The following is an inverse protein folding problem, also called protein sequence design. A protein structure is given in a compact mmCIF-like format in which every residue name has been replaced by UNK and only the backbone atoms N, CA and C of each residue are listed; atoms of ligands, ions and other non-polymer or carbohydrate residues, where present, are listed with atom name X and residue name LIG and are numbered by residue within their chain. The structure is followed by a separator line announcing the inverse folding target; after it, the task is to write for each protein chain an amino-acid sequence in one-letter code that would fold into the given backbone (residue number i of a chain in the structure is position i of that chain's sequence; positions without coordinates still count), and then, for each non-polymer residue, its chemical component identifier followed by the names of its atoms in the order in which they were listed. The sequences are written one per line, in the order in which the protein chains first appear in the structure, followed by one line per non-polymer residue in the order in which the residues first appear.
data_IF_352169218555
#
_entry.id   IF_352169218555
#
_cell.length_a   1.000
_cell.length_b   1.000
_cell.length_c   1.000
_cell.angle_alpha   90.00
_cell.angle_beta   90.00
_cell.angle_gamma   90.00
#
_symmetry.space_group_name_H-M   'P 1'
#
loop_
_entity.id
_entity.type
_entity.pdbx_description
1 polymer ?
#
# COMPACT_ATOMS: atom_id res chain seq x y z
N UNK A 1 26.05 52.72 19.27
CA UNK A 1 24.97 52.26 18.57
C UNK A 1 24.88 50.85 18.28
N UNK A 2 23.95 49.97 17.92
CA UNK A 2 24.12 48.53 17.16
C UNK A 2 24.14 47.30 18.33
N UNK A 3 23.09 46.91 18.58
CA UNK A 3 22.81 45.78 19.33
C UNK A 3 21.04 45.48 19.14
N UNK A 4 20.07 45.80 18.88
CA UNK A 4 18.72 45.75 18.98
C UNK A 4 18.30 45.11 17.68
N UNK A 5 17.83 44.51 17.36
CA UNK A 5 17.17 44.21 15.86
C UNK A 5 17.43 42.52 15.32
N UNK A 6 17.46 41.59 16.21
CA UNK A 6 17.41 40.05 15.51
C UNK A 6 16.83 39.16 16.41
N UNK A 7 16.33 39.36 17.73
CA UNK A 7 15.81 38.57 18.45
C UNK A 7 14.33 38.97 18.08
N UNK A 8 13.75 40.40 17.85
CA UNK A 8 12.48 40.50 17.91
C UNK A 8 11.72 39.89 16.41
N UNK A 9 12.42 39.64 15.04
CA UNK A 9 12.03 39.27 14.12
C UNK A 9 11.73 37.89 13.88
N UNK A 10 12.66 37.04 14.62
CA UNK A 10 12.36 35.43 15.01
C UNK A 10 10.92 35.12 15.62
N UNK A 11 10.51 35.76 16.50
CA UNK A 11 9.71 35.36 17.32
C UNK A 11 8.10 35.55 16.32
N UNK A 12 8.23 36.38 15.15
CA UNK A 12 7.05 37.06 14.31
C UNK A 12 7.07 36.47 13.09
N UNK A 13 8.11 35.26 13.23
CA UNK A 13 7.82 34.43 11.88
C UNK A 13 7.03 32.81 12.11
N UNK A 14 7.00 32.47 13.14
CA UNK A 14 6.72 31.48 13.93
C UNK A 14 5.24 31.78 13.68
N UNK A 15 4.50 32.68 14.45
CA UNK A 15 2.79 32.86 14.27
C UNK A 15 2.00 33.00 12.74
N UNK A 16 2.89 33.36 11.91
CA UNK A 16 2.27 33.58 10.61
C UNK A 16 1.97 32.15 9.99
N UNK A 17 2.16 31.14 9.92
CA UNK A 17 2.08 29.41 9.58
C UNK A 17 1.00 29.08 9.02
N UNK A 18 -0.13 29.39 10.25
CA UNK A 18 -1.26 28.58 10.62
C UNK A 18 -2.41 28.56 9.30
N UNK A 19 -2.61 30.17 9.01
CA UNK A 19 -3.70 30.70 8.01
C UNK A 19 -3.77 29.83 6.68
N UNK A 20 -2.72 28.84 5.86
CA UNK A 20 -2.76 28.33 4.75
C UNK A 20 -3.30 27.19 4.39
N UNK A 21 -4.21 26.86 5.27
CA UNK A 21 -5.02 25.29 5.00
C UNK A 21 -6.98 25.76 4.12
N UNK A 22 -7.15 26.94 4.31
CA UNK A 22 -8.11 27.28 3.56
C UNK A 22 -8.18 27.36 2.26
N UNK A 23 -8.37 26.08 1.66
CA UNK A 23 -8.32 25.84 0.13
C UNK A 23 -10.27 26.46 0.02
N UNK A 24 -10.35 27.24 -0.73
CA UNK A 24 -11.62 28.06 -1.26
C UNK A 24 -12.07 27.04 -2.60
N UNK A 25 -13.58 26.22 -2.19
CA UNK A 25 -14.26 26.53 -3.39
C UNK A 25 -14.08 25.13 -4.53
N UNK A 26 -15.07 24.34 -4.15
CA UNK A 26 -16.43 24.12 -4.78
C UNK A 26 -16.98 22.78 -4.59
N UNK A 27 -18.38 23.45 -3.69
CA UNK A 27 -19.26 22.02 -3.71
C UNK A 27 -19.89 21.20 -4.64
N UNK A 28 -19.22 20.68 -4.95
CA UNK A 28 -19.48 19.02 -5.42
C UNK A 28 -19.62 18.23 -3.97
N UNK A 29 -20.90 18.04 -3.17
CA UNK A 29 -21.29 17.73 -2.19
C UNK A 29 -20.84 15.88 -2.03
N UNK A 30 -19.88 15.58 -1.09
CA UNK A 30 -18.92 14.52 -1.38
C UNK A 30 -20.10 13.34 -1.87
N UNK A 31 -19.89 12.83 -3.04
CA UNK A 31 -20.89 11.59 -2.81
C UNK A 31 -20.42 10.75 -1.96
N UNK A 32 -20.97 9.80 -0.99
CA UNK A 32 -20.51 9.35 0.07
C UNK A 32 -19.55 8.15 -0.48
N UNK A 33 -19.07 8.11 0.23
CA UNK A 33 -17.58 6.69 -0.39
C UNK A 33 -18.20 5.65 -0.90
N UNK A 34 -18.20 4.95 -1.41
CA UNK A 34 -18.72 3.52 -1.66
C UNK A 34 -18.81 2.97 -0.63
N UNK A 35 -19.84 2.32 -0.11
CA UNK A 35 -20.01 1.48 0.91
C UNK A 35 -19.08 0.16 0.58
N UNK A 36 -18.10 0.07 0.97
CA UNK A 36 -16.91 -1.08 0.67
C UNK A 36 -17.12 -1.88 1.50
N UNK A 37 -17.94 -2.86 1.97
CA UNK A 37 -18.60 -3.95 2.30
C UNK A 37 -17.48 -5.25 2.14
N UNK A 38 -16.52 -5.19 3.20
CA UNK A 38 -15.62 -6.61 3.25
C UNK A 38 -16.71 -7.53 3.48
N UNK A 39 -16.09 -8.86 2.37
CA UNK A 39 -17.09 -10.07 2.51
C UNK A 39 -16.40 -10.82 4.33
N UNK A 40 -17.18 -12.01 4.31
CA UNK A 40 -16.98 -12.66 5.48
C UNK A 40 -16.25 -13.71 4.91
N UNK A 41 -14.88 -13.98 4.96
CA UNK A 41 -14.42 -15.13 4.65
C UNK A 41 -14.47 -16.52 5.78
N UNK A 42 -14.99 -17.52 4.79
CA UNK A 42 -14.99 -18.75 5.74
C UNK A 42 -13.69 -19.03 6.20
N UNK A 43 -12.46 -18.75 5.04
CA UNK A 43 -11.06 -18.98 5.87
C UNK A 43 -10.06 -17.89 4.88
N UNK A 44 -9.02 -17.39 5.95
CA UNK A 44 -8.35 -16.22 4.96
C UNK A 44 -8.55 -14.91 5.92
N UNK A 45 -8.50 -13.82 5.00
CA UNK A 45 -8.59 -12.47 5.14
C UNK A 45 -9.60 -11.91 3.90
N UNK A 46 -9.98 -11.15 4.12
CA UNK A 46 -10.41 -9.70 3.57
C UNK A 46 -9.31 -8.69 3.00
N UNK A 47 -9.26 -8.78 1.65
CA UNK A 47 -8.15 -7.94 0.88
C UNK A 47 -8.83 -6.94 -0.30
N UNK A 48 -8.84 -6.29 -0.76
CA UNK A 48 -9.23 -5.41 -1.64
C UNK A 48 -8.12 -5.28 -3.04
N UNK A 49 -8.52 -5.44 -4.03
CA UNK A 49 -8.54 -5.21 -5.48
C UNK A 49 -9.02 -3.77 -6.09
N UNK A 50 -8.72 -3.83 -7.65
CA UNK A 50 -9.46 -2.87 -8.37
C UNK A 50 -10.77 -3.82 -8.52
N UNK A 51 -11.46 -4.76 -8.67
CA UNK A 51 -12.55 -5.41 -8.43
C UNK A 51 -12.97 -5.33 -7.11
N UNK A 52 -12.56 -4.88 -6.55
CA UNK A 52 -13.60 -4.42 -5.29
C UNK A 52 -12.95 -5.52 -3.97
N UNK A 53 -13.62 -5.58 -2.29
CA UNK A 53 -13.43 -6.84 -1.74
C UNK A 53 -13.49 -8.00 -1.90
N UNK A 54 -12.83 -8.85 -1.31
CA UNK A 54 -12.33 -10.51 -1.60
C UNK A 54 -11.66 -11.07 -0.70
N UNK A 55 -11.73 -12.17 -0.80
CA UNK A 55 -11.04 -13.41 0.51
C UNK A 55 -9.60 -13.62 -0.19
N UNK A 56 -8.64 -13.93 0.30
CA UNK A 56 -7.09 -13.82 0.36
C UNK A 56 -7.32 -15.12 1.42
N UNK A 57 -7.02 -16.74 0.50
CA UNK A 57 -6.37 -17.11 1.10
C UNK A 57 -5.16 -17.52 1.54
N UNK A 58 -4.58 -17.91 3.13
CA UNK A 58 -3.42 -18.19 3.41
C UNK A 58 -2.62 -19.24 2.58
N UNK A 59 -1.83 -19.20 2.08
CA UNK A 59 -1.27 -20.25 1.55
C UNK A 59 -0.15 -21.40 2.76
N UNK A 60 -0.30 -22.61 2.72
CA UNK A 60 -0.06 -23.55 4.42
C UNK A 60 2.08 -23.73 3.42
N UNK A 61 2.40 -23.28 2.31
CA UNK A 61 3.70 -23.44 1.49
C UNK A 61 4.42 -21.68 1.68
N UNK A 62 3.29 -20.76 2.36
CA UNK A 62 3.55 -19.04 2.28
C UNK A 62 5.69 -19.40 3.18
N UNK A 63 5.93 -18.86 2.44
CA UNK A 63 8.08 -18.59 3.22
C UNK A 63 8.34 -20.29 3.07
N UNK A 64 7.92 -20.95 2.35
CA UNK A 64 8.89 -22.11 1.43
C UNK A 64 9.95 -21.86 0.67
N UNK A 65 11.04 -22.11 0.33
CA UNK A 65 12.08 -21.84 -0.32
C UNK A 65 12.01 -22.36 -2.11
N UNK A 66 11.97 -21.36 -2.46
CA UNK A 66 11.83 -21.57 -4.29
C UNK A 66 12.76 -21.03 -5.58
N UNK A 67 12.05 -21.99 -6.20
CA UNK A 67 12.96 -21.39 -7.84
C UNK A 67 12.06 -21.16 -8.81
N UNK A 68 10.75 -21.84 -8.79
CA UNK A 68 9.87 -21.53 -9.45
C UNK A 68 8.79 -21.35 -8.96
N UNK A 69 7.93 -20.54 -9.84
CA UNK A 69 6.34 -20.39 -8.99
C UNK A 69 5.22 -21.61 -9.36
N UNK A 70 5.69 -22.69 -10.02
CA UNK A 70 5.47 -24.02 -10.26
C UNK A 70 5.81 -25.05 -8.81
N UNK A 71 6.71 -24.25 -8.24
CA UNK A 71 6.98 -25.34 -6.82
C UNK A 71 6.02 -24.58 -5.43
N UNK A 72 4.96 -23.82 -5.81
CA UNK A 72 4.46 -22.95 -4.94
C UNK A 72 3.03 -23.17 -5.04
N UNK A 73 1.81 -23.20 -3.93
CA UNK A 73 0.67 -23.00 -4.22
C UNK A 73 0.41 -21.40 -4.99
N UNK A 74 1.33 -20.34 -4.86
CA UNK A 74 1.41 -19.27 -5.39
C UNK A 74 2.21 -19.01 -5.98
N UNK A 75 3.19 -17.72 -5.77
CA UNK A 75 3.77 -17.45 -6.47
C UNK A 75 5.57 -17.55 -5.71
N UNK A 76 6.42 -17.82 -6.23
CA UNK A 76 8.03 -17.36 -6.12
C UNK A 76 8.84 -16.02 -6.19
N UNK A 77 8.43 -15.60 -4.88
CA UNK A 77 8.86 -14.44 -4.82
C UNK A 77 10.41 -13.90 -5.26
N UNK A 78 10.69 -12.87 -6.01
CA UNK A 78 12.64 -13.19 -6.16
C UNK A 78 12.75 -12.36 -4.88
N UNK A 79 12.53 -11.23 -4.58
CA UNK A 79 13.16 -10.66 -3.36
C UNK A 79 13.72 -11.55 -2.48
N UNK A 80 12.50 -12.48 -1.80
CA UNK A 80 12.94 -13.81 -0.89
C UNK A 80 12.93 -14.90 -1.45
N UNK A 81 13.15 -15.12 -2.82
CA UNK A 81 13.55 -16.50 -3.18
C UNK A 81 12.33 -17.63 -2.22
N UNK A 82 10.71 -16.96 -2.08
CA UNK A 82 10.14 -18.00 -1.33
C UNK A 82 8.86 -17.79 -1.63
N UNK A 83 8.05 -19.00 -1.64
CA UNK A 83 6.63 -18.74 -1.63
C UNK A 83 5.58 -17.96 -1.02
N UNK A 84 4.75 -17.08 -1.48
CA UNK A 84 4.18 -16.03 -1.51
C UNK A 84 3.23 -16.57 -0.07
N UNK A 85 2.96 -15.90 1.01
CA UNK A 85 1.57 -16.29 1.86
C UNK A 85 0.57 -16.40 1.69
N UNK A 86 0.10 -15.56 0.78
CA UNK A 86 -1.29 -15.36 0.21
C UNK A 86 -1.72 -15.56 -1.20
N UNK A 87 -3.08 -15.76 -1.26
CA UNK A 87 -3.73 -15.63 -2.84
C UNK A 87 -4.83 -15.30 -2.69
N UNK A 88 -5.49 -14.09 -4.16
CA UNK A 88 -4.37 -13.72 -4.88
C UNK A 88 -3.13 -12.74 -4.08
N UNK A 89 -2.07 -13.02 -4.42
CA UNK A 89 -0.70 -12.22 -3.84
C UNK A 89 -0.69 -10.31 -4.54
N UNK A 90 -1.78 -9.67 -4.18
CA UNK A 90 -2.00 -8.19 -5.23
C UNK A 90 -0.55 -7.45 -5.23
N UNK A 91 -0.82 -6.57 -6.13
CA UNK A 91 0.37 -5.34 -6.57
C UNK A 91 1.17 -5.87 -7.34
N UNK A 92 2.16 -5.46 -7.65
CA UNK A 92 3.10 -5.69 -8.74
C UNK A 92 4.36 -6.13 -7.96
N UNK A 93 4.42 -7.51 -8.63
CA UNK A 93 5.98 -7.90 -8.07
C UNK A 93 6.75 -8.33 -8.57
N UNK A 94 8.48 -7.99 -8.33
CA UNK A 94 9.14 -9.29 -8.95
C UNK A 94 8.69 -11.08 -9.06
N UNK A 95 8.97 -11.94 -9.27
CA UNK A 95 8.87 -13.66 -9.18
C UNK A 95 10.07 -13.92 -9.88
N UNK A 96 10.63 -15.03 -9.38
CA UNK A 96 11.63 -15.68 -9.70
C UNK A 96 11.50 -17.31 -10.63
N UNK A 97 11.79 -16.93 -11.79
CA UNK A 97 11.62 -18.32 -12.68
C UNK A 97 12.62 -18.46 -13.47
N UNK A 98 13.24 -19.88 -12.84
CA UNK A 98 14.26 -20.25 -13.63
C UNK A 98 15.16 -19.74 -13.86
N UNK A 99 15.56 -18.85 -12.69
CA UNK A 99 16.95 -18.37 -12.56
C UNK A 99 16.75 -16.78 -13.00
N UNK A 100 15.37 -16.22 -13.23
CA UNK A 100 15.20 -14.78 -14.17
C UNK A 100 14.26 -14.31 -13.22
N UNK A 101 14.34 -13.13 -13.00
CA UNK A 101 12.76 -12.30 -12.48
C UNK A 101 12.18 -11.63 -13.39
N UNK A 102 11.16 -11.77 -13.31
CA UNK A 102 10.00 -11.26 -14.35
C UNK A 102 8.86 -10.56 -13.10
N UNK A 103 8.34 -9.75 -13.87
CA UNK A 103 7.40 -8.45 -13.00
C UNK A 103 6.29 -8.97 -13.19
N UNK A 104 5.13 -9.09 -12.31
CA UNK A 104 3.90 -9.47 -12.78
C UNK A 104 3.04 -8.42 -12.11
N UNK A 105 1.40 -8.20 -12.53
CA UNK A 105 0.94 -7.30 -11.62
C UNK A 105 -0.48 -7.90 -11.02
N UNK A 106 -0.74 -8.11 -10.50
CA UNK A 106 -1.96 -8.87 -9.79
C UNK A 106 -3.18 -8.07 -9.10
N UNK A 107 -4.59 -7.80 -9.38
CA UNK A 107 -5.20 -7.42 -9.02
C UNK A 107 -7.04 -7.29 -8.95
#
# INVERSE_FOLDING_TARGET
MGTLGVGSVLALICLGGLAGCLGEGNDEGPRPPPVITSPTCASGQSVVGLAGPQCATVEPDGGKACRNSTECRGFCLADTRSCSSVRPYFGCHALYEDGREVMICVD
#
